data_IF_553554557486
#
_entry.id   IF_553554557486
#
_cell.length_a   1.000
_cell.length_b   1.000
_cell.length_c   1.000
_cell.angle_alpha   90.00
_cell.angle_beta   90.00
_cell.angle_gamma   90.00
#
_symmetry.space_group_name_H-M   'P 1'
#
loop_
_entity.id
_entity.type
_entity.pdbx_description
1 polymer ?
#
# COMPACT_ATOMS: atom_id res chain seq x y z
N UNK A 1 -5.93 -2.96 -20.21
CA UNK A 1 -5.88 -2.18 -18.61
C UNK A 1 -7.87 -2.83 -18.27
N UNK A 2 -8.06 -2.36 -18.67
CA UNK A 2 -9.78 -2.73 -18.17
C UNK A 2 -10.04 -4.39 -17.95
N UNK A 3 -8.59 -5.30 -18.69
CA UNK A 3 -9.08 -6.88 -18.20
C UNK A 3 -8.67 -7.04 -17.19
N UNK A 4 -7.68 -6.47 -16.35
CA UNK A 4 -6.85 -6.40 -15.17
C UNK A 4 -7.48 -6.30 -14.19
N UNK A 5 -8.48 -5.16 -13.94
CA UNK A 5 -9.32 -4.35 -13.31
C UNK A 5 -10.17 -5.50 -12.69
N UNK A 6 -10.62 -5.93 -13.99
CA UNK A 6 -12.13 -7.25 -13.71
C UNK A 6 -11.30 -7.77 -13.27
N UNK A 7 -10.23 -8.66 -13.10
CA UNK A 7 -9.36 -9.92 -13.30
C UNK A 7 -9.23 -10.42 -11.40
N UNK A 8 -8.86 -8.67 -11.03
CA UNK A 8 -8.70 -8.60 -9.65
C UNK A 8 -9.82 -8.40 -9.04
N UNK A 9 -10.75 -7.92 -9.72
CA UNK A 9 -12.69 -7.38 -8.62
C UNK A 9 -12.78 -9.41 -8.74
N UNK A 10 -12.69 -10.25 -10.38
CA UNK A 10 -13.20 -11.38 -9.29
C UNK A 10 -12.62 -12.32 -8.76
N UNK A 11 -11.02 -11.61 -8.79
CA UNK A 11 -10.15 -12.62 -8.13
C UNK A 11 -10.61 -12.91 -6.29
N UNK A 12 -10.92 -11.09 -5.88
CA UNK A 12 -11.64 -10.79 -4.74
C UNK A 12 -12.93 -11.80 -3.90
N UNK A 13 -14.13 -11.27 -5.23
CA UNK A 13 -15.31 -12.38 -5.21
C UNK A 13 -14.69 -13.95 -4.53
N UNK A 14 -13.31 -14.70 -5.37
CA UNK A 14 -13.34 -16.30 -4.72
C UNK A 14 -12.24 -16.35 -3.40
N UNK A 15 -12.24 -15.29 -2.75
CA UNK A 15 -11.25 -15.27 -1.41
C UNK A 15 -12.62 -14.83 -0.24
N UNK A 16 -13.64 -15.04 -0.64
CA UNK A 16 -14.93 -14.96 0.90
C UNK A 16 -15.16 -16.45 1.55
N UNK A 17 -13.85 -17.18 1.44
CA UNK A 17 -13.85 -18.29 2.27
C UNK A 17 -12.75 -18.28 3.43
N UNK A 18 -11.95 -16.89 2.79
CA UNK A 18 -10.57 -16.31 3.98
C UNK A 18 -11.10 -15.01 4.77
N UNK A 19 -11.12 -15.20 6.30
CA UNK A 19 -11.69 -13.74 7.16
C UNK A 19 -10.14 -13.09 6.36
N UNK A 20 -10.90 -12.02 7.29
CA UNK A 20 -9.88 -10.76 6.95
C UNK A 20 -10.24 -9.91 5.43
N UNK A 21 -9.55 -9.09 5.02
CA UNK A 21 -9.98 -8.01 4.52
C UNK A 21 -8.84 -7.76 3.02
N UNK A 22 -9.57 -7.47 1.87
CA UNK A 22 -8.88 -7.43 0.64
C UNK A 22 -9.03 -5.57 0.10
N UNK A 23 -8.00 -5.55 -0.47
CA UNK A 23 -7.82 -3.64 -1.36
C UNK A 23 -7.26 -4.16 -2.25
N UNK A 24 -8.33 -3.50 -2.93
CA UNK A 24 -7.46 -2.58 -4.66
C UNK A 24 -7.51 -1.28 -4.60
N UNK A 25 -6.30 -0.97 -5.44
CA UNK A 25 -5.69 0.47 -4.88
C UNK A 25 -5.43 1.01 -6.43
N UNK A 26 -5.71 1.80 -6.76
CA UNK A 26 -5.65 2.89 -7.94
C UNK A 26 -4.78 3.90 -7.66
N UNK A 27 -3.20 4.04 -8.18
CA UNK A 27 -2.39 5.54 -7.73
C UNK A 27 -2.38 6.52 -9.46
N UNK A 28 -2.51 7.05 -9.02
CA UNK A 28 -1.91 8.50 -10.51
C UNK A 28 -0.66 9.05 -9.90
N UNK A 29 0.50 8.89 -10.35
CA UNK A 29 1.93 9.09 -9.84
C UNK A 29 2.24 10.18 -10.41
N UNK A 30 2.66 11.73 -9.70
CA UNK A 30 3.79 12.98 -10.61
C UNK A 30 4.80 12.43 -9.94
N UNK A 31 5.90 12.48 -11.32
CA UNK A 31 7.19 12.28 -11.01
C UNK A 31 7.61 13.82 -10.76
N UNK A 32 8.62 14.12 -9.61
CA UNK A 32 8.97 15.38 -9.22
C UNK A 32 10.69 15.01 -9.40
N UNK A 33 11.21 16.49 -9.49
CA UNK A 33 12.42 16.75 -10.19
C UNK A 33 13.10 16.25 -11.25
N UNK A 34 12.31 16.39 -12.48
CA UNK A 34 11.96 15.41 -13.38
C UNK A 34 11.90 13.66 -13.95
N UNK A 35 11.45 13.71 -12.84
CA UNK A 35 11.15 12.44 -12.80
C UNK A 35 9.44 11.76 -13.87
N UNK A 36 9.85 10.87 -14.61
CA UNK A 36 8.17 10.75 -14.97
C UNK A 36 6.87 10.33 -14.03
N UNK A 37 5.77 10.58 -14.70
CA UNK A 37 4.91 10.69 -14.25
C UNK A 37 4.33 8.79 -14.30
N UNK A 38 3.48 8.18 -13.65
CA UNK A 38 2.86 7.12 -13.71
C UNK A 38 1.77 6.28 -13.79
N UNK A 39 1.45 5.37 -13.19
CA UNK A 39 0.12 4.68 -12.73
C UNK A 39 0.32 3.12 -11.83
N UNK A 40 -0.27 3.40 -11.18
CA UNK A 40 0.21 2.13 -10.24
C UNK A 40 -1.08 1.59 -9.83
N UNK A 41 -1.21 -0.04 -9.73
CA UNK A 41 -2.28 -0.84 -9.32
C UNK A 41 -1.53 -1.56 -8.14
N UNK A 42 -2.59 -1.53 -7.02
CA UNK A 42 -2.34 -2.67 -5.87
C UNK A 42 -3.41 -3.09 -5.61
N UNK A 43 -2.92 -4.58 -5.37
CA UNK A 43 -3.63 -5.77 -4.17
C UNK A 43 -3.11 -6.37 -3.27
N UNK A 44 -3.99 -5.85 -2.13
CA UNK A 44 -3.29 -6.12 -1.08
C UNK A 44 -4.44 -6.62 -0.25
N UNK A 45 -3.97 -8.48 0.75
CA UNK A 45 -4.58 -9.01 1.27
C UNK A 45 -4.25 -8.57 3.09
N UNK A 46 -4.78 -8.65 4.28
CA UNK A 46 -4.75 -8.24 5.31
C UNK A 46 -5.72 -9.07 5.93
N UNK A 47 -5.25 -10.06 7.02
CA UNK A 47 -6.18 -10.82 8.50
C UNK A 47 -5.40 -10.27 9.91
N UNK A 48 -6.03 -10.75 10.73
CA UNK A 48 -5.70 -10.39 11.89
C UNK A 48 -5.45 -11.97 12.48
N UNK A 49 -4.03 -11.97 12.52
CA UNK A 49 -3.39 -12.93 13.61
C UNK A 49 -3.75 -12.97 15.23
N UNK A 50 -3.98 -11.74 15.52
CA UNK A 50 -4.19 -11.49 17.06
C UNK A 50 -5.00 -10.53 16.74
N UNK A 51 -5.74 -9.64 18.26
CA UNK A 51 -6.57 -8.46 18.24
C UNK A 51 -5.88 -7.40 18.19
N UNK A 52 -3.64 -7.60 18.49
CA UNK A 52 -2.90 -6.58 18.55
C UNK A 52 -2.23 -6.77 16.89
N UNK A 53 -2.45 -7.70 16.49
CA UNK A 53 -1.39 -8.08 15.35
C UNK A 53 -2.10 -8.36 14.07
N UNK A 54 -1.62 -7.70 13.00
CA UNK A 54 -2.17 -8.13 11.24
C UNK A 54 -1.08 -8.81 10.99
N UNK A 55 -1.19 -9.75 10.16
CA UNK A 55 -0.65 -10.52 8.62
C UNK A 55 -0.75 -9.83 7.64
N UNK A 56 0.05 -9.69 6.45
CA UNK A 56 -0.57 -8.99 5.26
C UNK A 56 0.18 -9.62 3.94
N UNK A 57 0.07 -9.35 2.62
CA UNK A 57 0.51 -9.72 1.56
C UNK A 57 -0.02 -8.27 0.54
N UNK A 58 1.01 -8.34 0.35
CA UNK A 58 0.60 -7.16 -0.90
C UNK A 58 1.43 -7.11 -2.07
N UNK A 59 0.52 -6.96 -3.68
CA UNK A 59 1.55 -6.73 -4.83
C UNK A 59 1.13 -5.83 -5.30
N UNK A 60 2.26 -4.81 -5.42
CA UNK A 60 2.17 -3.66 -6.60
C UNK A 60 2.82 -3.79 -7.82
N UNK A 61 1.75 -3.08 -8.99
CA UNK A 61 2.48 -2.72 -10.31
C UNK A 61 2.50 -1.57 -10.93
N UNK A 62 3.71 -0.77 -11.11
CA UNK A 62 3.69 0.33 -11.65
C UNK A 62 4.28 0.14 -12.73
N UNK A 63 3.75 1.46 -13.84
CA UNK A 63 4.10 1.77 -15.02
C UNK A 63 4.42 2.88 -15.17
N UNK A 64 4.99 3.22 -15.74
CA UNK A 64 6.01 4.79 -16.21
C UNK A 64 5.42 5.30 -17.16
N UNK A 65 4.59 6.73 -17.33
CA UNK A 65 4.41 6.63 -19.16
C UNK A 65 5.74 6.97 -19.82
N UNK A 66 5.08 6.92 -21.22
CA UNK A 66 5.71 6.91 -22.24
C UNK A 66 6.72 6.35 -22.71
N UNK A 67 6.94 4.86 -21.21
CA UNK A 67 7.54 3.54 -21.36
C UNK A 67 7.26 2.46 -21.45
N UNK A 68 7.62 1.42 -21.91
CA UNK A 68 6.82 -0.12 -21.78
C UNK A 68 8.08 -0.83 -20.30
N UNK A 69 8.68 0.39 -19.78
CA UNK A 69 8.69 0.16 -18.04
C UNK A 69 7.78 -0.46 -16.90
N UNK A 70 7.51 -1.38 -16.90
CA UNK A 70 6.83 -1.99 -15.82
C UNK A 70 7.34 -2.45 -14.43
N UNK A 71 7.41 -2.05 -13.12
CA UNK A 71 7.37 -2.11 -11.84
C UNK A 71 6.50 -3.16 -11.20
N UNK A 72 7.10 -4.55 -10.48
CA UNK A 72 6.28 -5.26 -9.64
C UNK A 72 6.79 -5.14 -8.28
N UNK A 73 6.08 -5.65 -7.53
CA UNK A 73 6.81 -5.52 -6.11
C UNK A 73 5.91 -6.15 -5.30
N UNK A 74 6.46 -7.37 -4.42
CA UNK A 74 5.41 -8.45 -3.82
C UNK A 74 6.09 -8.32 -2.53
N UNK A 75 5.27 -7.91 -1.70
CA UNK A 75 5.42 -7.75 -0.22
C UNK A 75 4.84 -8.28 0.79
N UNK A 76 5.40 -9.21 1.70
CA UNK A 76 4.91 -9.64 3.30
C UNK A 76 4.85 -8.58 4.50
N UNK A 77 4.21 -8.49 5.05
CA UNK A 77 4.29 -7.67 6.09
C UNK A 77 3.73 -8.42 7.49
N UNK A 78 3.73 -8.00 8.71
CA UNK A 78 3.76 -8.03 10.02
C UNK A 78 3.24 -6.42 10.50
N UNK A 79 2.02 -6.62 11.48
CA UNK A 79 1.79 -5.02 11.53
C UNK A 79 1.02 -4.85 13.17
N UNK A 80 1.87 -5.12 14.44
CA UNK A 80 1.63 -4.52 15.73
C UNK A 80 0.77 -3.42 15.70
N UNK A 81 -0.13 -3.33 16.23
CA UNK A 81 -1.17 -2.47 16.84
C UNK A 81 -1.66 -2.30 18.29
N UNK A 82 -1.59 -0.34 18.69
CA UNK A 82 -1.78 -0.35 19.66
C UNK A 82 -2.88 0.60 20.37
N UNK A 83 -4.17 0.14 21.12
CA UNK A 83 -5.14 0.67 21.20
C UNK A 83 -4.42 2.11 22.17
N UNK A 84 -4.92 3.77 21.55
CA UNK A 84 -4.84 4.53 22.40
C UNK A 84 -5.98 5.22 22.45
N UNK A 85 -6.41 6.10 23.11
CA UNK A 85 -7.58 6.65 23.69
C UNK A 85 -8.32 7.20 22.53
N UNK A 86 -7.74 8.08 22.12
CA UNK A 86 -8.29 8.62 20.50
C UNK A 86 -8.08 8.10 19.22
N UNK A 87 -7.19 7.16 19.12
CA UNK A 87 -7.36 5.81 18.16
C UNK A 87 -6.17 4.70 17.82
N UNK A 88 -5.59 4.52 17.05
CA UNK A 88 -4.96 3.12 17.00
C UNK A 88 -3.40 3.34 16.18
N UNK A 89 -2.35 3.85 17.57
CA UNK A 89 -1.11 3.24 16.61
C UNK A 89 -0.38 1.97 15.88
N UNK A 90 0.30 2.13 14.65
CA UNK A 90 0.73 0.85 14.42
C UNK A 90 1.87 1.20 14.01
N UNK A 91 3.14 0.06 13.89
CA UNK A 91 3.98 -0.09 13.35
C UNK A 91 4.07 -1.34 11.97
N UNK A 92 4.16 -1.02 10.93
CA UNK A 92 3.78 -2.34 9.97
C UNK A 92 5.54 -2.38 9.35
N UNK A 93 6.14 -3.76 9.90
CA UNK A 93 7.46 -4.03 9.40
C UNK A 93 7.00 -5.27 7.69
N UNK A 94 7.67 -4.74 6.91
CA UNK A 94 7.97 -5.68 5.75
C UNK A 94 8.99 -5.95 5.05
N UNK A 95 8.87 -7.46 4.52
CA UNK A 95 10.17 -7.57 3.76
C UNK A 95 9.52 -8.30 2.16
N UNK A 96 9.99 -7.60 0.82
CA UNK A 96 9.61 -7.69 -0.19
C UNK A 96 10.70 -7.72 -1.56
N UNK A 97 10.25 -8.58 -2.59
CA UNK A 97 10.79 -8.13 -3.77
C UNK A 97 10.36 -7.33 -4.72
N UNK A 98 10.92 -6.31 -5.27
CA UNK A 98 10.84 -5.79 -6.67
C UNK A 98 11.68 -6.41 -8.05
N UNK A 99 10.44 -6.32 -8.43
CA UNK A 99 11.07 -6.74 -9.97
C UNK A 99 10.85 -5.70 -11.06
N UNK A 100 11.77 -5.35 -11.78
CA UNK A 100 11.93 -4.84 -12.75
C UNK A 100 12.42 -5.54 -14.66
N UNK A 101 12.39 -4.58 -15.20
CA UNK A 101 13.38 -5.51 -16.52
C UNK A 101 15.02 -5.20 -16.43
N UNK A 102 15.44 -4.80 -15.27
CA UNK A 102 17.09 -4.90 -15.03
C UNK A 102 17.41 -5.58 -13.73
N UNK A 103 16.38 -6.74 -13.61
CA UNK A 103 16.38 -7.69 -12.55
C UNK A 103 15.46 -7.35 -11.43
N UNK A 104 15.87 -7.90 -10.21
CA UNK A 104 15.33 -8.21 -8.88
C UNK A 104 15.88 -7.59 -7.55
N UNK A 105 15.54 -6.80 -6.95
CA UNK A 105 16.10 -6.37 -5.86
C UNK A 105 15.05 -6.68 -4.21
N UNK A 106 15.61 -7.37 -3.72
CA UNK A 106 15.06 -7.54 -2.03
C UNK A 106 15.14 -5.76 -1.22
N UNK A 107 14.15 -6.25 -0.42
CA UNK A 107 14.17 -4.97 0.53
C UNK A 107 13.62 -5.53 1.69
N UNK A 108 13.30 -4.19 2.65
CA UNK A 108 12.84 -4.30 3.82
C UNK A 108 12.14 -2.79 3.97
N UNK A 109 11.61 -2.82 4.19
CA UNK A 109 10.30 -1.48 4.95
C UNK A 109 10.28 -1.43 6.22
N UNK A 110 10.09 -0.26 6.96
CA UNK A 110 8.94 0.18 8.07
C UNK A 110 8.27 1.22 8.21
N UNK A 111 6.93 0.59 9.18
CA UNK A 111 6.38 2.70 8.42
C UNK A 111 5.38 2.23 9.67
N UNK A 112 5.94 3.29 11.20
CA UNK A 112 5.28 3.78 12.22
C UNK A 112 4.07 4.44 11.86
N UNK A 113 3.13 4.82 12.22
CA UNK A 113 1.94 5.08 11.71
C UNK A 113 0.47 5.50 13.11
N UNK A 114 -0.36 5.89 13.03
CA UNK A 114 -1.47 6.06 13.33
C UNK A 114 -3.02 6.25 13.01
N UNK A 115 -3.95 5.51 13.49
CA UNK A 115 -5.11 5.68 12.61
C UNK A 115 -6.01 6.33 13.82
N UNK A 116 -6.81 7.44 13.20
CA UNK A 116 -7.57 8.13 14.13
C UNK A 116 -9.33 8.20 13.25
N UNK A 117 -10.06 7.40 14.26
CA UNK A 117 -11.59 7.95 13.74
C UNK A 117 -12.07 9.15 13.98
N UNK A 118 -12.76 9.65 12.80
CA UNK A 118 -13.12 11.09 12.84
C UNK A 118 -14.95 11.07 12.97
N UNK A 119 -15.32 9.58 13.27
CA UNK A 119 -16.76 9.68 13.67
C UNK A 119 -17.72 9.81 11.81
N UNK A 120 -19.00 9.63 12.10
CA UNK A 120 -19.50 9.95 10.63
C UNK A 120 -19.09 8.26 10.22
N UNK A 121 -18.63 7.64 10.26
CA UNK A 121 -17.78 6.41 9.48
C UNK A 121 -16.85 7.10 8.66
N UNK A 122 -16.00 7.67 9.12
CA UNK A 122 -14.34 8.80 8.59
C UNK A 122 -13.80 8.45 9.58
N UNK A 123 -12.55 7.96 9.01
CA UNK A 123 -11.25 7.36 9.66
C UNK A 123 -9.97 8.42 8.86
N UNK A 124 -8.78 8.99 9.71
CA UNK A 124 -7.91 8.98 9.00
C UNK A 124 -6.76 7.96 9.32
N UNK A 125 -5.64 8.30 8.21
CA UNK A 125 -4.29 7.09 8.88
C UNK A 125 -3.63 8.62 8.13
N UNK A 126 -2.18 8.53 9.24
CA UNK A 126 -1.29 9.03 8.74
C UNK A 126 0.02 8.08 9.69
N UNK A 127 1.00 7.95 8.42
CA UNK A 127 2.40 7.22 8.68
C UNK A 127 3.46 7.71 7.62
N UNK A 128 4.67 7.24 7.86
CA UNK A 128 6.03 7.38 7.45
C UNK A 128 6.94 6.01 7.02
N UNK A 129 6.91 5.80 5.79
CA UNK A 129 7.45 4.54 5.99
C UNK A 129 9.12 4.99 5.07
N UNK A 130 9.47 3.95 5.95
CA UNK A 130 11.39 4.45 5.48
C UNK A 130 11.32 2.83 4.79
N UNK A 131 11.96 2.74 3.19
CA UNK A 131 12.10 1.61 2.75
C UNK A 131 13.52 1.39 2.40
N UNK A 132 14.28 0.09 2.79
CA UNK A 132 15.32 0.40 1.95
C UNK A 132 15.90 -1.07 0.93
N UNK A 133 17.12 -1.15 0.21
CA UNK A 133 17.15 -3.00 -0.30
C UNK A 133 18.21 -3.24 1.08
N UNK A 134 18.18 -4.84 0.99
CA UNK A 134 19.38 -5.09 1.86
C UNK A 134 20.49 -5.45 1.41
N UNK A 135 20.67 -5.00 -0.17
CA UNK A 135 21.93 -4.87 -0.50
C UNK A 135 22.07 -3.34 -0.32
N UNK A 136 23.04 -3.00 0.11
CA UNK A 136 23.92 -1.24 0.08
C UNK A 136 24.43 -1.11 -0.76
N UNK A 137 24.64 -2.26 -1.30
CA UNK A 137 25.50 -1.76 -3.01
C UNK A 137 24.32 -1.37 -3.59
N UNK A 138 23.12 -1.51 -3.59
CA UNK A 138 21.33 -0.87 -4.67
C UNK A 138 21.28 -0.14 -4.01
N UNK A 139 21.42 1.35 -4.60
CA UNK A 139 20.71 2.77 -4.02
C UNK A 139 18.95 2.61 -4.22
N UNK A 140 18.28 1.82 -3.59
CA UNK A 140 16.99 1.48 -3.35
C UNK A 140 16.27 1.96 -2.20
N UNK A 141 16.82 3.54 -1.61
CA UNK A 141 16.13 4.04 -0.13
C UNK A 141 14.93 4.76 -0.73
N UNK A 142 13.69 4.93 0.44
CA UNK A 142 12.88 5.70 -0.30
C UNK A 142 12.43 6.04 0.88
N UNK A 143 11.42 7.58 1.46
CA UNK A 143 11.19 7.82 2.57
C UNK A 143 10.00 7.99 1.82
N UNK A 144 8.66 7.69 2.83
CA UNK A 144 7.31 8.15 1.94
C UNK A 144 6.44 8.92 3.16
N UNK A 145 5.76 10.14 3.22
CA UNK A 145 4.65 10.88 4.28
C UNK A 145 3.80 10.13 3.61
N UNK A 146 2.64 9.66 4.65
CA UNK A 146 1.54 9.05 3.77
C UNK A 146 0.19 9.51 4.56
N UNK A 147 -0.86 10.28 4.08
CA UNK A 147 -2.20 10.65 4.54
C UNK A 147 -3.04 10.16 3.79
N UNK A 148 -4.17 9.61 4.56
CA UNK A 148 -5.48 8.76 3.63
C UNK A 148 -6.71 9.19 4.70
N UNK A 149 -7.57 9.14 3.62
CA UNK A 149 -9.20 9.35 4.16
C UNK A 149 -9.71 8.33 4.15
N UNK A 150 -9.95 7.35 4.71
CA UNK A 150 -11.25 6.44 4.59
C UNK A 150 -12.46 6.73 5.42
N UNK A 151 -13.84 6.37 4.10
CA UNK A 151 -14.64 5.94 5.02
C UNK A 151 -15.77 4.82 4.27
N UNK A 152 -16.16 4.51 5.34
CA UNK A 152 -16.74 3.22 5.51
C UNK A 152 -18.23 3.08 5.03
N UNK A 153 -18.10 2.59 3.73
CA UNK A 153 -19.73 2.40 2.97
C UNK A 153 -20.46 1.72 3.58
N UNK A 154 -20.40 0.55 4.30
CA UNK A 154 -20.88 -0.38 5.19
C UNK A 154 -20.00 -0.99 6.50
N UNK A 155 -20.42 -2.20 7.01
CA UNK A 155 -19.85 -2.59 7.93
C UNK A 155 -18.51 -3.46 7.02
N UNK A 156 -18.33 -4.48 6.31
CA UNK A 156 -17.77 -4.31 5.36
C UNK A 156 -16.59 -3.97 3.92
N UNK A 157 -17.21 -2.62 3.83
CA UNK A 157 -16.89 -2.04 2.56
C UNK A 157 -16.32 -0.64 2.98
N UNK A 158 -15.38 -0.21 2.33
CA UNK A 158 -14.63 1.03 2.82
C UNK A 158 -13.85 1.58 1.25
N UNK A 159 -14.08 2.59 1.20
CA UNK A 159 -13.49 3.32 -0.02
C UNK A 159 -12.10 4.36 1.05
N UNK A 160 -11.23 4.59 0.34
CA UNK A 160 -9.82 5.51 0.49
C UNK A 160 -9.19 5.89 -0.32
N UNK A 161 -9.12 7.36 0.07
CA UNK A 161 -8.31 8.22 -0.69
C UNK A 161 -7.40 8.70 0.16
N UNK A 162 -5.79 8.50 -0.48
CA UNK A 162 -4.16 8.53 0.16
C UNK A 162 -4.05 8.94 -0.77
N UNK A 163 -3.05 10.03 -0.10
CA UNK A 163 -1.66 10.66 -0.55
C UNK A 163 -0.06 10.61 -0.17
N UNK A 164 0.52 10.38 -0.89
CA UNK A 164 1.61 9.36 -0.31
C UNK A 164 2.86 11.01 -1.02
N UNK A 165 3.94 11.32 -0.64
CA UNK A 165 4.82 11.72 -0.58
C UNK A 165 6.33 10.70 -0.57
N UNK A 166 7.02 10.85 -2.18
CA UNK A 166 7.77 10.05 -2.01
C UNK A 166 9.15 10.92 -1.82
N UNK A 167 9.97 10.65 -1.57
CA UNK A 167 11.80 11.09 -1.28
C UNK A 167 13.03 9.90 -1.17
N UNK A 168 13.94 9.97 -1.66
CA UNK A 168 14.99 9.51 -1.72
C UNK A 168 15.68 9.03 -2.97
N UNK A 169 16.06 7.63 -3.73
CA UNK A 169 16.20 7.10 -4.79
C UNK A 169 15.55 7.49 -5.96
N UNK A 170 13.75 7.44 -5.83
CA UNK A 170 12.65 7.82 -6.45
C UNK A 170 12.16 8.83 -5.86
N UNK A 171 11.98 10.13 -6.38
CA UNK A 171 11.21 11.13 -6.27
C UNK A 171 9.38 11.18 -6.44
N UNK A 172 8.59 11.03 -6.24
CA UNK A 172 7.20 11.24 -6.42
C UNK A 172 5.87 11.68 -5.76
N UNK A 173 5.40 11.92 -6.04
CA UNK A 173 4.15 12.07 -5.43
C UNK A 173 2.99 11.40 -5.80
N UNK A 174 1.72 11.19 -5.13
CA UNK A 174 0.91 9.63 -5.93
C UNK A 174 -0.42 10.16 -4.64
N UNK A 175 -1.77 9.91 -5.62
CA UNK A 175 -2.75 9.93 -5.13
C UNK A 175 -4.00 9.26 -5.67
N UNK A 176 -4.32 8.27 -4.68
CA UNK A 176 -4.28 7.06 -4.11
C UNK A 176 -5.84 6.68 -4.06
N UNK A 177 -6.66 5.79 -4.98
CA UNK A 177 -7.94 5.41 -4.89
C UNK A 177 -8.28 4.07 -4.48
N UNK A 178 -8.33 3.37 -3.18
CA UNK A 178 -8.54 2.33 -2.67
C UNK A 178 -9.97 1.52 -2.68
N UNK A 179 -10.56 0.85 -2.65
CA UNK A 179 -11.38 0.19 -2.11
C UNK A 179 -11.46 -1.08 -1.47
N UNK A 180 -11.68 -1.55 -0.26
CA UNK A 180 -11.15 -2.32 0.57
C UNK A 180 -12.68 -3.11 1.29
N UNK A 181 -12.62 -4.40 1.08
CA UNK A 181 -13.81 -5.56 1.77
C UNK A 181 -13.41 -6.03 2.78
N UNK A 182 -13.61 -6.61 3.63
CA UNK A 182 -13.90 -7.26 4.65
C UNK A 182 -14.85 -8.58 4.59
N UNK A 183 -14.37 -9.42 5.22
CA UNK A 183 -15.42 -10.96 4.63
C UNK A 183 -15.61 -11.46 6.06
#
# INVERSE_FOLDING_TARGET
>A
MKKLLATAILGLASLSALAGSATVEYSNVEGVNGAKNGKGYLVNWNDSITKTLDGGFQMTTAQTDGTNSVSTRVEASLTPKYALGFGTAYIKGSVGLKLNSAGSTEFYAVEPGIIVPLGGGFSTRIGYRYRAAFDSGIADTTRTARVGLTYALTKKDALTLRYDQQRGNSEQNSVNFAYTRSF
#
